data_IF_420675080882
#
_entry.id   IF_420675080882
#
_cell.length_a   1.000
_cell.length_b   1.000
_cell.length_c   1.000
_cell.angle_alpha   90.00
_cell.angle_beta   90.00
_cell.angle_gamma   90.00
#
_symmetry.space_group_name_H-M   'P 1'
#
loop_
_entity.id
_entity.type
_entity.pdbx_description
1 polymer ?
#
# COMPACT_ATOMS: atom_id res chain seq x y z
N UNK A 1 17.45 6.91 28.70
CA UNK A 1 18.00 5.68 27.70
C UNK A 1 16.57 5.20 27.67
N UNK A 2 15.69 5.57 26.43
CA UNK A 2 14.98 5.25 25.62
C UNK A 2 14.76 3.82 25.01
N UNK A 3 14.48 2.82 25.54
CA UNK A 3 14.82 1.41 24.69
C UNK A 3 13.23 1.79 24.89
N UNK A 4 12.87 1.91 23.11
CA UNK A 4 11.88 1.82 22.39
C UNK A 4 12.17 0.61 21.17
N UNK A 5 11.79 -0.52 21.19
CA UNK A 5 12.39 -1.83 20.46
C UNK A 5 11.16 -1.33 19.11
N UNK A 6 10.62 -0.33 18.88
CA UNK A 6 9.60 -0.56 17.94
C UNK A 6 10.57 0.35 16.27
N UNK A 7 11.05 1.57 16.64
CA UNK A 7 11.33 2.59 15.23
C UNK A 7 12.67 1.96 14.44
N UNK A 8 13.15 0.77 14.92
CA UNK A 8 14.09 0.06 14.25
C UNK A 8 13.80 -0.83 13.16
N UNK A 9 12.41 -2.10 14.05
CA UNK A 9 11.60 -2.92 13.28
C UNK A 9 10.72 -2.30 11.77
N UNK A 10 10.25 -0.95 12.06
CA UNK A 10 9.27 -0.71 11.02
C UNK A 10 9.87 -0.37 9.89
N UNK A 11 11.39 0.23 9.97
CA UNK A 11 11.94 0.78 9.18
C UNK A 11 12.71 -0.50 8.02
N UNK A 12 12.82 -1.31 9.09
CA UNK A 12 13.22 -2.84 8.01
C UNK A 12 11.65 -3.65 7.22
N UNK A 13 10.72 -3.10 8.20
CA UNK A 13 9.71 -4.13 7.15
C UNK A 13 9.19 -2.99 5.79
N UNK A 14 9.57 -1.58 6.42
CA UNK A 14 9.48 -1.02 5.13
C UNK A 14 10.54 -1.03 3.72
N UNK A 15 11.31 -1.20 3.94
CA UNK A 15 12.84 -1.19 3.16
C UNK A 15 12.19 -3.12 2.67
N UNK A 16 11.73 -3.93 3.54
CA UNK A 16 11.72 -4.91 3.10
C UNK A 16 10.53 -4.95 1.75
N UNK A 17 9.10 -4.45 2.56
CA UNK A 17 8.31 -4.44 1.07
C UNK A 17 8.76 -3.59 0.38
N UNK A 18 9.42 -2.15 -0.05
CA UNK A 18 9.39 -1.81 -1.14
C UNK A 18 10.67 -2.50 -2.23
N UNK A 19 11.61 -3.11 -1.51
CA UNK A 19 12.28 -4.10 -2.27
C UNK A 19 11.39 -5.21 -2.87
N UNK A 20 10.57 -5.59 -1.99
CA UNK A 20 9.68 -6.39 -2.28
C UNK A 20 8.30 -6.37 -3.92
N UNK A 21 8.21 -5.05 -3.29
CA UNK A 21 7.26 -4.53 -4.07
C UNK A 21 8.45 -3.66 -5.49
N UNK A 22 9.80 -3.33 -5.61
CA UNK A 22 10.18 -3.13 -6.37
C UNK A 22 10.97 -4.24 -7.88
N UNK A 23 10.95 -5.31 -7.16
CA UNK A 23 11.28 -7.07 -7.75
C UNK A 23 9.96 -7.73 -8.06
N UNK A 24 8.61 -7.48 -7.66
CA UNK A 24 7.40 -7.91 -8.37
C UNK A 24 6.92 -6.78 -9.73
N UNK A 25 7.93 -5.37 -9.51
CA UNK A 25 7.64 -4.41 -10.82
C UNK A 25 8.58 -4.80 -11.63
N UNK A 26 9.62 -5.00 -11.89
CA UNK A 26 10.63 -5.30 -12.48
C UNK A 26 10.18 -7.03 -13.46
N UNK A 27 9.73 -7.70 -12.64
CA UNK A 27 9.89 -8.87 -13.02
C UNK A 27 8.89 -8.84 -14.69
N UNK A 28 8.74 -9.24 -15.83
CA UNK A 28 8.48 -9.61 -17.07
C UNK A 28 7.07 -9.64 -17.33
N UNK A 29 6.22 -9.14 -17.51
CA UNK A 29 5.24 -9.82 -18.00
C UNK A 29 4.79 -10.77 -18.12
N UNK A 30 3.44 -12.14 -18.08
CA UNK A 30 3.78 -13.15 -18.36
C UNK A 30 4.46 -14.14 -17.52
N UNK A 31 4.86 -13.78 -16.05
CA UNK A 31 5.24 -14.51 -15.24
C UNK A 31 4.25 -15.51 -14.65
N UNK A 32 3.61 -16.61 -14.21
CA UNK A 32 2.95 -17.21 -13.25
C UNK A 32 2.82 -16.84 -11.65
N UNK A 33 1.47 -16.16 -11.41
CA UNK A 33 1.27 -15.98 -10.29
C UNK A 33 2.09 -17.01 -9.17
N UNK A 34 2.01 -17.63 -9.64
CA UNK A 34 2.52 -19.11 -8.24
C UNK A 34 4.37 -18.95 -8.19
N UNK A 35 4.87 -18.76 -9.64
CA UNK A 35 6.39 -17.90 -9.45
C UNK A 35 6.44 -16.48 -8.68
N UNK A 36 6.01 -16.27 -8.89
CA UNK A 36 5.79 -14.56 -8.35
C UNK A 36 5.91 -14.88 -7.12
N UNK A 37 4.61 -15.40 -6.30
CA UNK A 37 4.22 -15.48 -5.24
C UNK A 37 5.39 -16.45 -4.12
N UNK A 38 5.88 -17.60 -4.87
CA UNK A 38 7.03 -18.16 -3.81
C UNK A 38 8.25 -17.64 -4.24
N UNK A 39 8.57 -16.71 -5.54
CA UNK A 39 9.70 -15.70 -5.34
C UNK A 39 10.12 -14.70 -4.07
N UNK A 40 8.54 -14.21 -4.28
CA UNK A 40 8.39 -12.74 -3.07
C UNK A 40 8.27 -13.45 -1.70
N UNK A 41 8.31 -14.77 -1.53
CA UNK A 41 7.68 -15.28 -0.29
C UNK A 41 9.70 -15.70 0.12
N UNK A 42 10.12 -16.29 -0.69
CA UNK A 42 11.78 -16.69 -0.37
C UNK A 42 12.23 -15.51 -0.06
N UNK A 43 12.29 -14.43 -0.88
CA UNK A 43 12.76 -13.17 -0.58
C UNK A 43 12.37 -12.09 0.49
N UNK A 44 11.06 -12.47 1.30
CA UNK A 44 10.50 -11.91 2.17
C UNK A 44 11.10 -12.65 3.88
N UNK A 45 11.02 -14.10 3.82
CA UNK A 45 11.75 -14.89 5.01
C UNK A 45 12.82 -15.05 5.14
N UNK A 46 14.16 -15.07 3.88
CA UNK A 46 15.54 -15.66 3.86
C UNK A 46 16.25 -14.28 3.52
N UNK A 47 15.54 -13.28 2.96
CA UNK A 47 16.64 -11.80 3.11
C UNK A 47 16.75 -10.92 3.92
N UNK A 48 14.88 -10.89 3.83
CA UNK A 48 14.63 -10.09 5.04
C UNK A 48 14.47 -10.47 6.45
N UNK A 49 14.47 -11.61 7.03
CA UNK A 49 14.56 -12.08 7.96
C UNK A 49 13.08 -12.24 8.82
N UNK A 50 11.80 -11.99 7.77
CA UNK A 50 10.70 -11.84 8.29
C UNK A 50 9.40 -13.00 8.45
N UNK A 51 8.87 -13.22 9.76
CA UNK A 51 8.07 -14.33 9.98
C UNK A 51 7.19 -14.51 8.76
N UNK A 52 7.54 -15.86 8.10
CA UNK A 52 6.55 -16.72 6.92
C UNK A 52 5.14 -16.37 6.95
N UNK A 53 4.67 -16.42 8.30
CA UNK A 53 3.02 -15.89 8.39
C UNK A 53 2.49 -14.56 8.54
N UNK A 54 3.44 -13.93 8.26
CA UNK A 54 3.88 -12.27 7.66
C UNK A 54 3.81 -12.12 6.27
N UNK A 55 4.83 -12.65 5.82
CA UNK A 55 5.33 -12.68 4.81
C UNK A 55 3.81 -13.29 3.74
N UNK A 56 3.49 -15.06 4.47
CA UNK A 56 2.12 -14.96 3.58
C UNK A 56 1.19 -14.19 3.55
N UNK A 57 0.61 -13.69 4.79
CA UNK A 57 -0.50 -12.82 4.74
C UNK A 57 -0.07 -11.60 3.73
N UNK A 58 0.89 -10.83 3.73
CA UNK A 58 1.16 -9.84 2.68
C UNK A 58 0.81 -10.31 1.21
N UNK A 59 1.81 -11.25 1.18
CA UNK A 59 1.95 -11.93 -0.48
C UNK A 59 0.39 -12.47 -0.68
N UNK A 60 0.05 -13.27 -0.29
CA UNK A 60 -1.25 -13.75 -0.50
C UNK A 60 -2.35 -12.51 -0.57
N UNK A 61 -2.53 -11.75 0.01
CA UNK A 61 -3.67 -10.77 0.60
C UNK A 61 -3.77 -10.03 -0.13
N UNK A 62 -2.86 -9.48 -1.29
CA UNK A 62 -2.20 -8.50 -2.12
C UNK A 62 -1.70 -8.82 -3.51
N UNK A 63 -1.64 -10.05 -3.58
CA UNK A 63 -0.55 -10.44 -5.12
C UNK A 63 -1.43 -10.10 -6.47
N UNK A 64 -3.10 -10.32 -6.16
CA UNK A 64 -4.04 -10.70 -7.02
C UNK A 64 -3.91 -8.69 -7.57
N UNK A 65 -4.39 -8.13 -6.69
CA UNK A 65 -4.47 -6.65 -6.87
C UNK A 65 -3.06 -6.36 -7.57
N UNK A 66 -2.38 -6.99 -7.26
CA UNK A 66 -1.34 -5.73 -8.11
C UNK A 66 -0.65 -6.58 -9.30
N UNK A 67 -1.40 -7.42 -9.51
CA UNK A 67 -1.30 -7.92 -11.36
C UNK A 67 -2.37 -7.37 -11.46
N UNK A 68 -3.94 -7.46 -11.08
CA UNK A 68 -4.62 -6.81 -11.78
C UNK A 68 -4.16 -5.11 -12.24
N UNK A 69 -3.48 -4.04 -11.12
CA UNK A 69 -2.65 -2.81 -11.36
C UNK A 69 -1.77 -2.85 -12.48
N UNK A 70 -1.24 -3.95 -12.35
CA UNK A 70 -0.12 -4.13 -13.59
C UNK A 70 -0.76 -4.75 -15.47
N UNK A 71 -1.82 -5.35 -14.97
CA UNK A 71 -2.43 -5.05 -16.12
C UNK A 71 -3.30 -4.04 -16.53
N UNK A 72 -3.74 -2.88 -15.65
CA UNK A 72 -4.52 -1.84 -16.59
C UNK A 72 -3.36 -1.17 -16.68
N UNK A 73 -1.70 -1.32 -16.56
CA UNK A 73 -0.76 -0.10 -16.84
C UNK A 73 -0.71 0.89 -15.99
N UNK A 74 -1.33 0.73 -14.71
CA UNK A 74 -0.85 1.65 -13.93
C UNK A 74 0.72 2.04 -13.28
N UNK A 75 0.76 3.08 -13.49
CA UNK A 75 2.38 3.38 -12.59
C UNK A 75 2.54 3.47 -11.33
N UNK A 76 2.58 1.86 -10.98
CA UNK A 76 3.02 1.05 -9.40
C UNK A 76 4.59 2.04 -8.88
N UNK A 77 4.41 2.16 -7.50
CA UNK A 77 5.48 2.56 -7.58
C UNK A 77 5.73 1.88 -5.91
N UNK A 78 7.12 1.10 -5.75
CA UNK A 78 7.22 0.47 -4.39
C UNK A 78 6.71 1.46 -3.14
N UNK A 79 6.89 2.38 -3.29
CA UNK A 79 6.61 3.24 -2.20
C UNK A 79 5.25 3.43 -1.77
N UNK A 80 4.09 3.73 -2.80
CA UNK A 80 2.51 3.41 -3.05
C UNK A 80 2.23 2.65 -2.67
N UNK A 81 2.70 1.12 -2.98
CA UNK A 81 2.12 0.02 -2.83
C UNK A 81 2.45 -0.43 -1.03
N UNK A 82 3.93 -0.37 -0.74
CA UNK A 82 4.30 0.33 1.18
C UNK A 82 3.51 0.54 1.64
N UNK A 83 3.18 2.12 1.48
CA UNK A 83 2.15 3.08 1.76
C UNK A 83 1.15 2.70 2.13
N UNK A 84 0.15 1.89 1.32
CA UNK A 84 -0.81 1.22 0.94
C UNK A 84 -0.86 0.31 1.98
N UNK A 85 0.27 -1.18 2.01
CA UNK A 85 -0.02 -2.41 2.27
C UNK A 85 0.52 -2.09 3.88
N UNK A 86 1.08 -1.44 4.72
CA UNK A 86 1.67 -1.19 5.50
C UNK A 86 1.55 0.30 6.24
N UNK A 87 -0.08 0.75 6.16
CA UNK A 87 0.04 1.96 6.59
C UNK A 87 0.16 2.50 8.35
N UNK A 88 -0.13 1.68 8.68
CA UNK A 88 -0.05 0.92 10.48
C UNK A 88 1.42 1.17 10.25
N UNK A 89 2.49 0.98 9.96
CA UNK A 89 3.78 0.50 10.10
C UNK A 89 4.54 2.09 9.74
N UNK A 90 3.94 3.48 9.73
CA UNK A 90 4.10 4.67 9.27
C UNK A 90 5.32 4.21 7.89
N UNK A 91 5.17 3.55 7.28
CA UNK A 91 5.70 3.44 5.69
C UNK A 91 5.21 3.99 4.71
N UNK A 92 4.51 5.88 5.28
CA UNK A 92 4.82 6.50 4.36
C UNK A 92 5.09 6.89 3.50
N UNK A 93 5.05 7.21 1.74
CA UNK A 93 5.28 8.13 0.94
C UNK A 93 5.72 9.82 1.99
N UNK A 94 7.09 9.77 1.57
CA UNK A 94 6.92 11.26 2.48
C UNK A 94 6.30 12.33 0.96
N UNK A 95 6.66 11.81 0.25
CA UNK A 95 6.65 12.49 -1.49
C UNK A 95 5.13 11.59 -2.24
N UNK A 96 4.29 11.46 -1.75
CA UNK A 96 3.28 10.58 -2.93
C UNK A 96 2.43 11.95 -3.54
N UNK A 97 2.28 11.61 -4.95
CA UNK A 97 1.57 12.12 -5.81
C UNK A 97 0.14 12.84 -5.07
N UNK A 98 0.27 13.56 -4.02
CA UNK A 98 -1.38 14.48 -3.64
C UNK A 98 -1.93 14.78 -4.84
N UNK A 99 -2.82 13.71 -3.99
CA UNK A 99 -3.97 13.58 -5.72
C UNK A 99 -4.91 14.69 -5.13
N UNK A 100 -4.88 15.83 -5.99
CA UNK A 100 -5.76 17.02 -5.74
C UNK A 100 -7.15 16.62 -5.90
N UNK A 101 -7.99 16.41 -4.77
CA UNK A 101 -9.39 16.34 -4.96
C UNK A 101 -10.04 17.22 -4.55
N UNK A 102 -11.11 18.01 -5.62
CA UNK A 102 -11.98 18.94 -5.77
C UNK A 102 -13.46 18.31 -5.38
N UNK A 103 -14.28 18.26 -3.88
CA UNK A 103 -15.55 18.33 -4.10
C UNK A 103 -16.27 19.54 -4.51
N UNK A 104 -16.91 19.55 -5.23
CA UNK A 104 -18.69 20.46 -5.92
C UNK A 104 -19.40 19.84 -5.02
N UNK A 105 -19.71 20.68 -3.60
CA UNK A 105 -20.74 20.67 -2.99
C UNK A 105 -22.19 21.32 -3.39
N UNK A 106 -22.91 20.83 -3.22
CA UNK A 106 -24.17 21.23 -4.21
C UNK A 106 -24.87 21.40 -2.72
N UNK A 107 -25.09 22.63 -2.37
CA UNK A 107 -25.74 23.03 -0.98
C UNK A 107 -27.09 23.91 -1.48
N UNK A 108 -28.03 22.65 -1.92
CA UNK A 108 -29.24 23.39 -1.97
C UNK A 108 -30.14 24.04 -1.34
N UNK A 109 -30.86 25.24 -2.13
CA UNK A 109 -31.15 26.50 -1.48
C UNK A 109 -32.02 26.33 -0.36
N UNK A 110 -31.56 26.98 1.04
CA UNK A 110 -32.00 27.12 1.95
C UNK A 110 -33.28 27.95 2.15
N UNK A 111 -34.38 26.88 1.80
CA UNK A 111 -35.74 27.29 2.17
C UNK A 111 -35.46 28.10 3.71
N UNK A 112 -35.59 29.22 3.95
CA UNK A 112 -35.95 30.02 5.35
C UNK A 112 -37.42 30.16 5.28
N UNK A 113 -38.41 29.19 5.82
CA UNK A 113 -39.84 29.13 6.24
C UNK A 113 -39.87 30.22 7.15
N UNK A 114 -39.89 31.35 7.18
CA UNK A 114 -40.54 32.06 7.97
C UNK A 114 -42.41 31.76 8.32
N UNK A 115 -42.65 31.34 9.17
CA UNK A 115 -43.74 31.08 9.67
C UNK A 115 -44.59 32.14 10.47
N UNK A 116 -45.30 33.26 9.80
CA UNK A 116 -44.97 34.25 10.26
C UNK A 116 -47.19 34.08 10.78
N UNK A 117 -47.50 33.49 12.19
CA UNK A 117 -48.63 33.53 12.30
C UNK A 117 -49.16 34.13 12.94
N UNK A 118 -50.87 34.55 12.36
CA UNK A 118 -51.54 35.88 12.12
C UNK A 118 -51.74 36.23 13.95
#
# INVERSE_FOLDING_TARGET
MDSSPSSGTFKLSCIACQLLASLILTLPPGNPKDEVSNSALSLCVTFFGQPEKLCRGIIEGNLDVLFDLKEQGLPLNPDKICGTVLENANCSVKNGPQVEWSLEMDYGTKEDRISVRS
#
